data_IF_571592332236
#
_entry.id   IF_571592332236
#
_cell.length_a   1.000
_cell.length_b   1.000
_cell.length_c   1.000
_cell.angle_alpha   90.00
_cell.angle_beta   90.00
_cell.angle_gamma   90.00
#
_symmetry.space_group_name_H-M   'P 1'
#
loop_
_entity.id
_entity.type
_entity.pdbx_description
1 polymer ?
#
# COMPACT_ATOMS: atom_id res chain seq x y z
N UNK A 1 17.67 -11.89 -4.38
CA UNK A 1 16.67 -12.63 -5.57
C UNK A 1 16.83 -14.48 -4.92
N UNK A 2 16.32 -14.56 -3.73
CA UNK A 2 16.21 -16.07 -2.70
C UNK A 2 14.96 -16.50 -3.45
N UNK A 3 15.18 -18.08 -3.92
CA UNK A 3 14.75 -19.11 -3.80
C UNK A 3 12.89 -19.10 -3.40
N UNK A 4 12.55 -18.80 -5.04
CA UNK A 4 11.09 -19.44 -5.11
C UNK A 4 11.08 -20.22 -6.58
N UNK A 5 12.30 -20.58 -6.69
CA UNK A 5 11.89 -21.50 -8.10
C UNK A 5 12.47 -23.24 -7.20
N UNK A 6 11.84 -24.00 -6.29
CA UNK A 6 11.84 -25.31 -5.78
C UNK A 6 10.77 -26.06 -6.20
N UNK A 7 10.59 -26.72 -8.03
CA UNK A 7 10.25 -27.82 -7.52
C UNK A 7 8.89 -27.54 -7.36
N UNK A 8 7.67 -27.60 -7.73
CA UNK A 8 6.66 -27.66 -7.75
C UNK A 8 5.49 -27.29 -8.97
N UNK A 9 4.79 -27.85 -9.71
CA UNK A 9 4.39 -26.83 -10.91
C UNK A 9 3.67 -26.04 -10.51
N UNK A 10 3.22 -24.69 -10.76
CA UNK A 10 2.50 -23.64 -10.43
C UNK A 10 0.68 -24.02 -10.38
N UNK A 11 0.59 -24.25 -9.30
CA UNK A 11 -0.92 -25.60 -8.79
C UNK A 11 -2.33 -24.41 -8.69
N UNK A 12 -1.54 -23.28 -7.99
CA UNK A 12 -3.11 -22.62 -8.19
C UNK A 12 -2.91 -21.67 -9.44
N UNK A 13 -1.76 -21.34 -9.86
CA UNK A 13 -1.88 -20.93 -11.15
C UNK A 13 -2.33 -21.47 -12.54
N UNK A 14 -2.21 -22.84 -12.17
CA UNK A 14 -3.18 -23.87 -13.41
C UNK A 14 -4.21 -23.49 -12.94
N UNK A 15 -4.71 -23.99 -11.85
CA UNK A 15 -6.05 -24.01 -10.99
C UNK A 15 -6.76 -23.07 -11.81
N UNK A 16 -6.19 -21.68 -12.06
CA UNK A 16 -6.89 -20.20 -11.78
C UNK A 16 -6.97 -20.54 -13.19
N UNK A 17 -6.12 -20.48 -13.86
CA UNK A 17 -6.33 -20.80 -15.52
C UNK A 17 -6.74 -21.68 -16.17
N UNK A 18 -7.46 -22.54 -15.68
CA UNK A 18 -8.63 -23.66 -15.66
C UNK A 18 -10.07 -22.93 -15.62
N UNK A 19 -10.53 -22.19 -14.63
CA UNK A 19 -11.44 -21.64 -13.92
C UNK A 19 -11.69 -20.59 -15.19
N UNK A 20 -10.72 -19.58 -14.93
CA UNK A 20 -11.05 -18.94 -16.41
C UNK A 20 -11.31 -19.17 -17.83
N UNK A 21 -11.37 -20.67 -17.58
CA UNK A 21 -11.66 -21.49 -19.59
C UNK A 21 -10.43 -21.66 -20.25
N UNK A 22 -8.79 -21.66 -19.59
CA UNK A 22 -8.13 -21.66 -20.55
C UNK A 22 -8.12 -23.58 -20.90
N UNK A 23 -7.98 -23.71 -21.82
CA UNK A 23 -7.71 -25.36 -22.62
C UNK A 23 -6.14 -25.72 -22.60
N UNK A 24 -5.94 -26.70 -22.50
CA UNK A 24 -4.57 -27.39 -22.77
C UNK A 24 -3.43 -26.82 -21.64
N UNK A 25 -3.55 -26.55 -20.51
CA UNK A 25 -2.69 -25.78 -19.42
C UNK A 25 -1.33 -26.37 -19.77
N UNK A 26 0.03 -25.62 -20.17
CA UNK A 26 1.32 -26.29 -20.05
C UNK A 26 2.22 -25.55 -18.67
N UNK A 27 2.83 -26.51 -18.23
CA UNK A 27 4.00 -25.44 -17.50
C UNK A 27 4.37 -24.40 -17.50
N UNK A 28 4.45 -24.41 -19.30
CA UNK A 28 5.69 -22.65 -19.33
C UNK A 28 4.15 -21.76 -19.42
N UNK A 29 3.21 -22.31 -19.41
CA UNK A 29 1.96 -20.71 -19.37
C UNK A 29 1.79 -20.88 -18.30
N UNK A 30 1.72 -21.65 -16.93
CA UNK A 30 2.04 -21.20 -15.49
C UNK A 30 3.08 -20.92 -14.75
N UNK A 31 4.50 -20.88 -15.88
CA UNK A 31 5.55 -20.23 -15.55
C UNK A 31 5.52 -18.61 -15.69
N UNK A 32 5.26 -18.41 -17.14
CA UNK A 32 5.00 -16.99 -17.92
C UNK A 32 4.20 -16.24 -17.20
N UNK A 33 3.07 -16.76 -16.65
CA UNK A 33 2.09 -16.01 -15.90
C UNK A 33 2.57 -15.71 -14.47
N UNK A 34 3.13 -16.82 -13.87
CA UNK A 34 3.81 -16.56 -12.65
C UNK A 34 4.91 -15.39 -12.88
N UNK A 35 5.56 -15.01 -13.84
CA UNK A 35 6.34 -14.22 -14.17
C UNK A 35 5.54 -12.55 -14.56
N UNK A 36 4.61 -12.49 -15.10
CA UNK A 36 4.25 -11.33 -15.66
C UNK A 36 3.64 -10.44 -14.35
N UNK A 37 2.68 -11.64 -13.76
CA UNK A 37 2.30 -11.26 -12.17
C UNK A 37 3.24 -10.91 -11.35
N UNK A 38 4.38 -11.62 -11.55
CA UNK A 38 5.60 -11.12 -10.70
C UNK A 38 6.33 -9.68 -10.72
N UNK A 39 6.59 -9.74 -12.58
CA UNK A 39 7.04 -8.27 -12.81
C UNK A 39 5.46 -7.22 -12.45
N UNK A 40 4.66 -7.41 -13.01
CA UNK A 40 3.55 -6.22 -12.82
C UNK A 40 3.66 -5.72 -11.11
N UNK A 41 3.26 -6.54 -10.57
CA UNK A 41 3.51 -6.83 -9.07
C UNK A 41 4.27 -5.51 -8.90
N UNK A 42 5.63 -6.08 -9.27
CA UNK A 42 6.92 -5.09 -8.58
C UNK A 42 7.26 -3.58 -8.77
N UNK A 43 6.28 -3.66 -10.47
CA UNK A 43 6.68 -2.12 -10.96
C UNK A 43 5.50 -1.58 -10.36
N UNK A 44 4.61 -1.93 -9.91
CA UNK A 44 3.51 -1.46 -9.13
C UNK A 44 4.03 -0.88 -8.05
N UNK A 45 4.48 -1.45 -7.08
CA UNK A 45 5.11 -1.72 -5.65
C UNK A 45 5.88 -0.34 -6.08
N UNK A 46 7.35 -0.64 -6.60
CA UNK A 46 8.27 -0.01 -6.75
C UNK A 46 7.61 2.01 -7.07
N UNK A 47 6.88 2.33 -7.97
CA UNK A 47 5.71 3.03 -8.76
C UNK A 47 5.37 3.83 -7.25
N UNK A 48 4.63 3.01 -6.28
CA UNK A 48 3.78 3.52 -5.24
C UNK A 48 5.17 3.90 -4.17
N UNK A 49 5.76 3.05 -4.20
CA UNK A 49 7.28 3.48 -3.35
C UNK A 49 7.85 4.98 -3.54
N UNK A 50 8.54 5.00 -4.92
CA UNK A 50 8.55 6.40 -5.24
C UNK A 50 8.06 7.68 -4.74
N UNK A 51 6.29 7.37 -4.92
CA UNK A 51 5.38 8.35 -4.67
C UNK A 51 5.22 8.39 -2.76
N UNK A 52 5.49 7.48 -2.12
CA UNK A 52 5.80 8.10 -0.52
C UNK A 52 6.93 8.44 -0.62
N UNK A 53 8.05 7.63 -0.67
CA UNK A 53 9.72 8.18 -0.65
C UNK A 53 9.71 9.58 -0.32
N UNK A 54 8.92 10.21 -1.80
CA UNK A 54 9.03 11.49 -2.01
C UNK A 54 7.93 12.34 -1.04
N UNK A 55 7.31 11.92 -0.53
CA UNK A 55 6.35 12.99 0.40
C UNK A 55 7.12 12.92 2.00
N UNK A 56 8.07 11.94 1.86
CA UNK A 56 8.49 11.58 2.92
C UNK A 56 9.65 12.48 3.27
N UNK A 57 10.36 12.61 2.15
CA UNK A 57 11.64 12.97 1.39
C UNK A 57 10.95 14.71 1.58
N UNK A 58 9.88 15.41 1.25
CA UNK A 58 9.36 16.63 1.38
C UNK A 58 9.15 16.99 2.48
N UNK A 59 8.93 16.03 3.52
CA UNK A 59 8.19 16.61 4.71
C UNK A 59 9.64 16.75 5.81
N UNK A 60 10.26 15.82 5.26
CA UNK A 60 11.51 15.98 6.41
C UNK A 60 11.83 15.96 8.22
N UNK A 61 10.79 15.06 8.65
CA UNK A 61 10.24 15.21 9.59
C UNK A 61 11.64 14.24 11.07
N UNK A 62 12.09 15.27 11.54
CA UNK A 62 13.04 14.42 12.61
C UNK A 62 12.11 13.49 13.57
N UNK A 63 11.01 12.71 13.47
CA UNK A 63 10.96 11.62 14.35
C UNK A 63 10.12 10.77 13.37
N UNK A 64 10.02 9.75 13.51
CA UNK A 64 9.07 8.43 12.93
C UNK A 64 8.25 8.72 12.14
N UNK A 65 7.75 8.73 11.29
CA UNK A 65 6.68 9.17 10.22
C UNK A 65 5.67 7.43 10.17
N UNK A 66 4.77 7.98 10.26
CA UNK A 66 3.87 6.45 10.00
C UNK A 66 2.93 6.44 9.02
N UNK A 67 3.22 5.72 7.90
CA UNK A 67 2.24 6.10 6.97
C UNK A 67 1.19 5.16 6.83
N UNK A 68 0.17 5.27 6.76
CA UNK A 68 -1.10 4.85 6.71
C UNK A 68 -1.35 3.93 5.22
N UNK A 69 -1.58 2.84 5.21
CA UNK A 69 -1.71 1.71 3.75
C UNK A 69 -3.22 1.40 4.10
N UNK A 70 -4.37 1.36 3.36
CA UNK A 70 -5.10 0.60 2.95
C UNK A 70 -5.50 -0.29 1.60
N UNK A 71 -6.34 -1.29 1.08
CA UNK A 71 -6.32 -1.70 0.10
C UNK A 71 -5.81 -2.76 0.05
N UNK A 72 -6.99 -3.57 -1.18
CA UNK A 72 -6.54 -5.27 -1.02
C UNK A 72 -5.41 -5.86 -1.54
N UNK A 73 -4.80 -5.03 -2.34
CA UNK A 73 -3.33 -5.27 -2.71
C UNK A 73 -2.32 -5.16 -2.08
N UNK A 74 -2.53 -4.22 -0.97
CA UNK A 74 -1.34 -4.09 0.23
C UNK A 74 -1.70 -5.29 1.48
N UNK A 75 -3.07 -5.88 1.45
CA UNK A 75 -3.96 -6.43 2.73
C UNK A 75 -3.33 -7.51 1.91
N UNK A 76 -3.34 -8.48 0.78
CA UNK A 76 -3.98 -9.69 0.41
C UNK A 76 -2.59 -9.94 -0.40
N UNK A 77 -1.77 -8.92 -1.25
CA UNK A 77 -0.88 -10.08 -2.28
C UNK A 77 0.52 -10.24 -1.64
N UNK A 78 1.16 -11.25 -1.40
CA UNK A 78 1.79 -11.80 -0.66
C UNK A 78 3.27 -11.23 -0.93
N UNK A 79 3.86 -10.60 -1.64
CA UNK A 79 5.13 -9.71 -2.04
C UNK A 79 5.46 -8.15 -2.32
N UNK A 80 3.39 -7.63 -2.12
CA UNK A 80 3.58 -6.08 -2.63
C UNK A 80 4.12 -5.15 -1.23
N UNK A 81 3.78 -5.46 0.37
CA UNK A 81 4.03 -4.56 1.44
C UNK A 81 5.59 -4.93 1.14
N UNK A 82 6.03 -5.97 1.26
CA UNK A 82 7.79 -6.41 1.53
C UNK A 82 8.17 -5.48 0.62
N UNK A 83 7.93 -5.40 -0.79
CA UNK A 83 8.63 -4.71 -2.40
C UNK A 83 8.58 -3.19 -1.99
N UNK A 84 7.34 -2.76 -1.70
CA UNK A 84 6.99 -1.82 -1.24
C UNK A 84 7.90 -0.98 0.09
N UNK A 85 8.04 -1.83 1.29
CA UNK A 85 8.74 -1.38 1.87
C UNK A 85 10.99 -1.20 1.53
N UNK A 86 11.46 -2.42 1.11
CA UNK A 86 12.04 -2.60 0.91
C UNK A 86 12.58 -1.38 -0.34
N UNK A 87 11.91 -0.99 -1.15
CA UNK A 87 12.12 0.10 -2.32
C UNK A 87 12.22 1.65 -1.41
N UNK A 88 10.87 1.60 -0.60
CA UNK A 88 10.95 3.05 0.21
C UNK A 88 11.92 3.41 0.83
N UNK A 89 12.48 2.33 1.51
CA UNK A 89 14.19 2.62 1.89
C UNK A 89 15.11 2.98 1.52
N UNK A 90 15.03 2.64 -0.03
CA UNK A 90 16.15 2.62 -0.86
C UNK A 90 16.21 3.94 -1.69
N UNK A 91 15.11 4.47 -1.76
CA UNK A 91 14.47 6.13 -1.85
C UNK A 91 14.39 7.36 -0.76
N UNK A 92 14.43 6.55 0.21
CA UNK A 92 14.31 8.18 1.31
C UNK A 92 15.45 8.54 1.62
N UNK A 93 15.45 9.88 2.36
CA UNK A 93 16.79 10.64 2.25
C UNK A 93 17.29 9.85 3.73
N UNK A 94 18.82 9.74 3.92
CA UNK A 94 19.64 9.41 4.87
C UNK A 94 18.67 10.39 6.01
N UNK A 95 18.69 9.59 7.28
CA UNK A 95 17.96 9.88 8.61
C UNK A 95 16.09 10.36 8.72
N UNK A 96 15.88 10.04 7.54
CA UNK A 96 14.12 10.16 8.04
C UNK A 96 13.76 8.49 8.37
N UNK A 97 13.44 8.32 8.99
CA UNK A 97 12.52 7.71 9.98
C UNK A 97 11.18 7.08 9.78
N UNK A 98 10.73 6.33 9.01
CA UNK A 98 9.18 5.97 9.03
C UNK A 98 8.54 4.38 9.33
N UNK A 99 7.30 3.82 9.41
CA UNK A 99 7.52 2.45 9.30
C UNK A 99 5.54 2.69 8.34
N UNK A 100 5.42 1.78 7.75
CA UNK A 100 4.03 1.04 7.18
C UNK A 100 2.96 0.58 7.83
N UNK A 101 1.75 1.15 8.25
CA UNK A 101 0.49 0.42 9.08
C UNK A 101 -0.38 0.22 8.12
N UNK A 102 -0.91 -1.25 7.90
CA UNK A 102 -2.27 -1.23 7.97
C UNK A 102 -3.25 -0.90 8.49
N UNK A 103 -4.33 -0.01 7.51
CA UNK A 103 -5.39 0.39 8.44
C UNK A 103 -6.51 -0.44 8.38
N UNK A 104 -7.44 -1.13 9.68
CA UNK A 104 -8.30 -1.68 9.46
C UNK A 104 -9.23 -0.49 8.93
N UNK A 105 -9.87 0.52 9.30
CA UNK A 105 -11.02 1.39 9.14
C UNK A 105 -11.09 2.54 9.61
N UNK A 106 -9.79 2.92 9.15
CA UNK A 106 -9.06 4.12 8.47
C UNK A 106 -10.06 5.58 7.85
N UNK A 107 -10.81 4.87 7.04
CA UNK A 107 -11.48 5.55 6.02
C UNK A 107 -13.18 6.33 7.39
N UNK A 108 -13.97 5.36 7.97
CA UNK A 108 -14.51 5.43 8.68
C UNK A 108 -14.30 6.39 9.66
N UNK A 109 -13.47 6.18 10.76
CA UNK A 109 -13.17 6.86 11.47
C UNK A 109 -12.36 8.23 11.53
N UNK A 110 -11.39 8.16 10.51
CA UNK A 110 -11.01 9.47 9.86
C UNK A 110 -11.90 10.63 9.62
N UNK A 111 -12.90 10.24 8.99
CA UNK A 111 -14.03 10.84 8.76
C UNK A 111 -15.14 11.27 9.68
N UNK A 112 -14.77 10.51 10.68
CA UNK A 112 -15.79 10.67 11.87
C UNK A 112 -15.24 11.82 13.09
N UNK A 113 -13.89 11.89 12.94
CA UNK A 113 -12.91 12.63 13.85
C UNK A 113 -12.80 13.70 12.78
N UNK A 114 -12.71 14.05 11.91
CA UNK A 114 -13.14 15.32 10.86
C UNK A 114 -14.20 16.09 11.05
N UNK A 115 -15.33 15.30 10.84
CA UNK A 115 -16.24 15.56 10.89
C UNK A 115 -16.79 16.22 12.55
N UNK A 116 -16.45 15.70 13.59
CA UNK A 116 -16.49 16.02 14.88
C UNK A 116 -15.58 17.62 15.22
N UNK A 117 -14.09 17.79 14.37
CA UNK A 117 -13.22 18.92 14.28
C UNK A 117 -13.85 19.95 13.93
N UNK A 118 -14.55 19.73 12.54
CA UNK A 118 -15.42 20.91 11.71
C UNK A 118 -16.55 21.23 12.77
N UNK A 119 -17.39 20.36 13.02
CA UNK A 119 -18.41 20.78 14.18
C UNK A 119 -18.15 21.27 15.68
N UNK A 120 -16.99 21.33 16.03
CA UNK A 120 -15.95 22.31 17.32
C UNK A 120 -15.66 23.48 16.36
N UNK A 121 -14.84 23.43 15.20
CA UNK A 121 -14.04 24.86 15.22
C UNK A 121 -15.77 26.16 14.76
N UNK A 122 -16.84 25.14 13.99
CA UNK A 122 -18.17 25.77 13.68
C UNK A 122 -18.75 26.70 15.29
N UNK A 123 -18.70 25.39 16.16
CA UNK A 123 -19.72 26.24 17.14
C UNK A 123 -18.42 27.42 18.14
N UNK A 124 -17.12 27.18 17.96
CA UNK A 124 -16.37 28.20 18.34
C UNK A 124 -16.35 29.31 17.67
N UNK A 125 -16.45 29.50 16.46
CA UNK A 125 -17.17 30.84 15.52
C UNK A 125 -18.03 31.14 15.86
N UNK A 126 -19.54 30.79 15.75
CA UNK A 126 -20.90 31.43 16.40
C UNK A 126 -20.40 31.99 17.55
N UNK A 127 -20.14 31.53 18.75
CA UNK A 127 -19.85 31.85 20.14
C UNK A 127 -19.26 32.97 20.39
N UNK A 128 -18.05 33.23 19.37
CA UNK A 128 -17.24 34.20 19.61
C UNK A 128 -18.09 35.34 18.77
N UNK A 129 -18.52 35.59 17.55
CA UNK A 129 -19.51 36.25 17.15
C UNK A 129 -20.92 37.13 17.46
N UNK A 130 -21.22 36.32 18.81
CA UNK A 130 -22.40 36.55 19.29
C UNK A 130 -21.74 37.21 20.97
N UNK A 131 -20.52 37.04 20.90
CA UNK A 131 -19.89 38.13 21.92
C UNK A 131 -19.26 39.31 21.64
N UNK A 132 -19.40 39.77 20.11
CA UNK A 132 -18.67 41.06 19.61
C UNK A 132 -19.73 41.81 19.16
N UNK A 133 -21.05 41.35 19.57
CA UNK A 133 -22.41 42.56 18.92
C UNK A 133 -23.43 42.34 20.11
#
# INVERSE_FOLDING_TARGET
MEEGGKANGFPKTRQILAEIGVKTITEEDCRNVAYVCTVVSTRAAHLTAAAVAQVLNRMKRPYKVTVGFDGSVYRFHPFFKRLLDEKISILVDKGIQYQLMLSKDGSGIGAAVVAAVATRIKREITSRSEKTG
#
